data_IF_883222050360
#
_entry.id   IF_883222050360
#
_cell.length_a   1.000
_cell.length_b   1.000
_cell.length_c   1.000
_cell.angle_alpha   90.00
_cell.angle_beta   90.00
_cell.angle_gamma   90.00
#
_symmetry.space_group_name_H-M   'P 1'
#
loop_
_entity.id
_entity.type
_entity.pdbx_description
1 polymer ?
#
# COMPACT_ATOMS: atom_id res chain seq x y z
N UNK A 1 -19.87 -28.60 16.35
CA UNK A 1 -20.45 -27.60 15.39
C UNK A 1 -19.62 -26.38 15.90
N UNK A 2 -18.88 -26.20 14.85
CA UNK A 2 -18.34 -24.40 15.23
C UNK A 2 -19.00 -23.43 14.40
N UNK A 3 -19.65 -22.52 15.47
CA UNK A 3 -20.35 -21.16 14.94
C UNK A 3 -19.78 -20.55 13.93
N UNK A 4 -19.86 -20.09 12.61
CA UNK A 4 -19.39 -19.23 12.00
C UNK A 4 -19.29 -18.13 12.82
N UNK A 5 -18.19 -17.64 13.08
CA UNK A 5 -18.51 -16.07 13.20
C UNK A 5 -19.32 -14.92 12.34
N UNK A 6 -20.08 -14.75 12.50
CA UNK A 6 -20.04 -13.37 11.45
C UNK A 6 -19.28 -12.51 11.87
N UNK A 7 -18.58 -12.09 10.84
CA UNK A 7 -17.55 -10.86 10.48
C UNK A 7 -18.56 -9.90 10.27
N UNK A 8 -19.13 -8.78 11.58
CA UNK A 8 -19.12 -7.66 11.06
C UNK A 8 -18.52 -7.12 11.48
N UNK A 9 -18.47 -5.73 10.34
CA UNK A 9 -17.05 -4.60 10.32
C UNK A 9 -16.79 -4.29 11.47
N UNK A 10 -17.57 -4.13 12.72
CA UNK A 10 -16.43 -3.89 13.60
C UNK A 10 -16.14 -4.64 14.74
N UNK A 11 -15.58 -5.87 14.39
CA UNK A 11 -15.01 -6.67 14.85
C UNK A 11 -13.15 -6.78 14.49
N UNK A 12 -12.80 -5.57 13.30
CA UNK A 12 -11.85 -5.31 13.54
C UNK A 12 -10.88 -4.51 13.89
N UNK A 13 -10.44 -5.27 15.15
CA UNK A 13 -9.51 -4.19 15.39
C UNK A 13 -8.15 -3.47 15.11
N UNK A 14 -8.67 -1.99 14.83
CA UNK A 14 -7.70 -1.31 13.77
C UNK A 14 -5.69 -2.27 13.70
N UNK A 15 -5.14 -2.35 14.71
CA UNK A 15 -4.28 -3.17 14.87
C UNK A 15 -4.48 -4.75 14.05
N UNK A 16 -5.48 -5.05 13.81
CA UNK A 16 -5.81 -6.48 12.94
C UNK A 16 -5.72 -6.56 11.32
N UNK A 17 -5.35 -4.78 10.90
CA UNK A 17 -5.60 -4.75 9.34
C UNK A 17 -3.92 -4.29 8.89
N UNK A 18 -3.56 -5.91 9.13
CA UNK A 18 -2.19 -6.40 7.97
C UNK A 18 -2.23 -5.89 6.96
N UNK A 19 -1.86 -4.83 6.58
CA UNK A 19 -1.98 -3.78 4.97
C UNK A 19 -0.48 -4.43 3.93
N UNK A 20 -0.62 -6.31 3.75
CA UNK A 20 0.34 -6.61 3.07
C UNK A 20 0.34 -5.78 1.88
N UNK A 21 1.53 -5.79 1.09
CA UNK A 21 1.54 -4.80 -0.09
C UNK A 21 2.05 -6.24 -0.59
N UNK A 22 1.86 -6.53 -2.10
CA UNK A 22 2.60 -7.85 -2.51
C UNK A 22 4.31 -7.18 -2.99
N UNK A 23 5.10 -7.89 -3.44
CA UNK A 23 6.31 -7.78 -3.27
C UNK A 23 6.45 -7.34 -5.04
N UNK A 24 7.18 -6.28 -5.35
CA UNK A 24 7.42 -5.65 -6.71
C UNK A 24 8.32 -6.31 -6.66
N UNK A 25 9.37 -7.23 -6.23
CA UNK A 25 10.13 -8.07 -7.26
C UNK A 25 9.74 -9.78 -7.30
N UNK A 26 8.69 -9.87 -6.93
CA UNK A 26 8.11 -11.23 -6.91
C UNK A 26 7.66 -11.46 -8.24
N UNK A 27 8.43 -12.53 -9.38
CA UNK A 27 8.14 -12.76 -10.65
C UNK A 27 7.26 -14.10 -10.82
N UNK A 28 6.73 -14.57 -9.42
CA UNK A 28 5.55 -15.67 -9.58
C UNK A 28 4.36 -15.02 -9.34
N UNK A 29 4.17 -13.53 -9.10
CA UNK A 29 2.82 -12.70 -9.23
C UNK A 29 2.71 -12.48 -10.52
N UNK A 30 1.54 -12.63 -11.03
CA UNK A 30 0.89 -12.47 -12.63
C UNK A 30 0.81 -10.75 -12.09
N UNK A 31 0.86 -9.96 -13.25
CA UNK A 31 0.56 -8.07 -13.21
C UNK A 31 -0.79 -8.12 -13.01
N UNK A 32 -1.63 -8.84 -13.26
CA UNK A 32 -3.07 -8.80 -13.04
C UNK A 32 -3.22 -8.89 -11.38
N UNK A 33 -2.63 -10.04 -10.56
CA UNK A 33 -2.65 -10.45 -9.42
C UNK A 33 -2.34 -9.14 -8.78
N UNK A 34 -1.15 -8.55 -9.06
CA UNK A 34 -0.13 -7.64 -8.28
C UNK A 34 -1.43 -6.41 -8.35
N UNK A 35 -1.78 -5.93 -9.60
CA UNK A 35 -2.29 -4.80 -9.78
C UNK A 35 -3.61 -5.16 -8.66
N UNK A 36 -4.28 -5.72 -8.75
CA UNK A 36 -5.42 -5.98 -7.90
C UNK A 36 -5.53 -6.32 -6.31
N UNK A 37 -3.97 -6.42 -6.04
CA UNK A 37 -3.59 -6.38 -4.20
C UNK A 37 -3.61 -4.56 -4.22
N UNK A 38 -2.81 -4.17 -4.91
CA UNK A 38 -2.26 -2.88 -5.47
C UNK A 38 -3.73 -1.76 -5.09
N UNK A 39 -4.57 -2.55 -6.17
CA UNK A 39 -6.29 -1.19 -5.97
C UNK A 39 -6.83 -1.44 -4.96
N UNK A 40 -6.91 -2.70 -3.73
CA UNK A 40 -7.22 -2.93 -3.04
C UNK A 40 -6.74 -2.49 -1.56
N UNK A 41 -5.67 -2.50 -1.85
CA UNK A 41 -4.77 -1.48 -0.66
C UNK A 41 -5.05 0.02 -0.68
N UNK A 42 -5.06 0.75 -1.67
CA UNK A 42 -5.44 2.07 -1.99
C UNK A 42 -6.93 2.55 -1.80
N UNK A 43 -7.91 1.37 -2.27
CA UNK A 43 -9.32 1.53 -1.32
C UNK A 43 -9.52 1.73 -0.22
N UNK A 44 -8.59 0.99 0.41
CA UNK A 44 -8.45 0.99 2.13
C UNK A 44 -8.23 2.43 2.19
N UNK A 45 -6.94 2.53 1.89
CA UNK A 45 -6.68 4.45 1.62
C UNK A 45 -7.89 5.54 1.74
N UNK A 46 -8.04 5.03 0.59
CA UNK A 46 -9.48 6.15 0.03
C UNK A 46 -11.08 6.11 1.47
N UNK A 47 -10.92 4.94 1.99
CA UNK A 47 -12.15 4.41 2.89
C UNK A 47 -11.98 5.38 4.45
N UNK A 48 -10.41 6.05 4.48
CA UNK A 48 -9.63 6.31 5.95
C UNK A 48 -9.03 7.09 6.09
N UNK A 49 -9.49 8.41 6.93
CA UNK A 49 -9.35 9.62 6.61
C UNK A 49 -7.95 10.00 8.01
N UNK A 50 -7.55 9.09 8.79
CA UNK A 50 -6.51 9.42 8.91
C UNK A 50 -5.16 8.31 9.28
N UNK A 51 -3.68 8.89 9.16
CA UNK A 51 -2.88 8.59 9.14
C UNK A 51 -2.53 7.32 7.37
N UNK A 52 -3.18 7.84 6.50
CA UNK A 52 -3.14 7.25 4.93
C UNK A 52 -2.18 7.99 4.03
N UNK A 53 -1.92 8.61 4.60
CA UNK A 53 -0.21 9.33 3.48
C UNK A 53 0.84 8.08 3.85
N UNK A 54 1.57 7.59 4.76
CA UNK A 54 2.71 6.90 4.26
C UNK A 54 1.87 5.32 4.05
N UNK A 55 0.83 5.13 4.00
CA UNK A 55 0.18 3.78 3.09
C UNK A 55 0.54 3.95 2.00
N UNK A 56 -0.30 5.47 1.52
CA UNK A 56 0.01 5.82 -0.31
C UNK A 56 1.24 5.86 -0.47
N UNK A 57 1.97 6.39 0.18
CA UNK A 57 3.49 6.42 -0.29
C UNK A 57 4.31 4.93 -0.16
N UNK A 58 4.11 3.85 0.42
CA UNK A 58 3.86 2.58 0.30
C UNK A 58 3.38 1.85 -0.80
N UNK A 59 2.26 2.45 -0.92
CA UNK A 59 1.48 1.29 -2.19
C UNK A 59 2.36 2.03 -3.61
N UNK A 60 2.67 3.23 -3.79
CA UNK A 60 3.27 4.20 -4.82
C UNK A 60 4.58 3.55 -5.03
N UNK A 61 5.43 3.95 -3.81
CA UNK A 61 7.00 3.22 -3.88
C UNK A 61 6.43 0.99 -4.89
N UNK A 62 5.60 0.36 -4.39
CA UNK A 62 5.64 -0.72 -4.77
C UNK A 62 4.87 -0.57 -6.30
N UNK A 63 4.39 0.33 -6.45
CA UNK A 63 3.63 0.18 -8.03
C UNK A 63 5.14 0.67 -8.72
N UNK A 64 5.96 1.83 -8.59
CA UNK A 64 7.02 2.20 -8.80
C UNK A 64 8.23 1.05 -8.98
N UNK A 65 8.16 0.61 -7.87
CA UNK A 65 9.61 -0.79 -7.88
C UNK A 65 9.18 -1.59 -9.08
N UNK A 66 7.94 -2.24 -9.37
CA UNK A 66 7.81 -3.45 -10.15
C UNK A 66 7.47 -2.33 -11.24
N UNK A 67 7.04 -1.44 -11.46
CA UNK A 67 7.70 -0.73 -13.17
C UNK A 67 8.87 -0.87 -13.49
N UNK A 68 9.56 -0.42 -12.70
CA UNK A 68 11.25 -0.68 -12.72
C UNK A 68 12.01 -1.73 -12.85
N UNK A 69 11.72 -3.12 -12.52
CA UNK A 69 12.25 -4.28 -12.02
C UNK A 69 11.72 -5.19 -13.47
N UNK A 70 10.29 -4.90 -13.33
CA UNK A 70 9.48 -6.62 -14.05
C UNK A 70 8.95 -5.66 -15.19
N UNK A 71 8.85 -4.20 -15.59
CA UNK A 71 7.81 -3.94 -16.40
C UNK A 71 6.21 -4.20 -16.15
N UNK A 72 5.06 -2.93 -16.41
CA UNK A 72 3.61 -3.25 -16.07
C UNK A 72 3.21 -1.92 -16.56
N UNK A 73 2.05 -1.45 -15.99
CA UNK A 73 0.85 -0.19 -16.36
C UNK A 73 1.59 0.78 -16.57
N UNK A 74 3.15 1.00 -16.84
CA UNK A 74 3.64 2.49 -16.19
C UNK A 74 3.39 2.95 -14.78
N UNK A 75 3.93 3.63 -14.00
CA UNK A 75 4.09 3.93 -12.86
C UNK A 75 3.76 5.34 -13.35
N UNK A 76 3.74 6.20 -14.12
CA UNK A 76 3.37 7.40 -15.25
C UNK A 76 1.59 7.41 -15.25
N UNK A 77 1.16 5.91 -16.01
CA UNK A 77 0.30 6.02 -16.38
C UNK A 77 -0.70 5.56 -15.22
N UNK A 78 -0.40 5.07 -14.09
CA UNK A 78 -1.07 4.67 -12.91
C UNK A 78 -1.05 5.86 -12.21
N UNK A 79 -0.39 6.64 -11.95
CA UNK A 79 -0.38 7.83 -11.04
C UNK A 79 -1.61 8.94 -12.07
N UNK A 80 -1.76 8.79 -13.50
CA UNK A 80 -2.35 9.62 -14.16
C UNK A 80 -3.99 9.41 -13.83
N UNK A 81 -4.50 7.92 -13.82
CA UNK A 81 -5.47 7.58 -14.24
C UNK A 81 -5.93 7.28 -12.12
N UNK A 82 -5.36 8.27 -11.62
CA UNK A 82 -5.53 8.26 -10.41
C UNK A 82 -5.75 9.62 -9.74
N UNK A 83 -5.45 10.55 -10.84
CA UNK A 83 -5.09 12.13 -10.45
C UNK A 83 -3.64 12.81 -9.86
N UNK A 84 -2.57 11.75 -9.60
CA UNK A 84 -1.90 12.03 -8.74
C UNK A 84 -0.87 12.64 -9.66
N UNK A 85 -0.50 13.77 -9.19
CA UNK A 85 0.83 14.63 -10.00
C UNK A 85 2.25 13.56 -9.45
N UNK A 86 3.24 13.64 -10.26
CA UNK A 86 4.33 13.33 -10.17
C UNK A 86 4.71 13.38 -9.04
N UNK A 87 5.41 15.03 -8.77
CA UNK A 87 5.36 15.51 -7.22
C UNK A 87 5.19 15.07 -5.93
N UNK A 88 3.36 14.96 -6.12
CA UNK A 88 2.55 14.45 -4.87
C UNK A 88 3.14 12.86 -4.59
N UNK A 89 3.35 11.91 -5.95
CA UNK A 89 3.50 10.93 -5.66
C UNK A 89 4.98 10.71 -4.93
N UNK A 90 6.08 11.54 -5.24
CA UNK A 90 7.46 11.14 -4.39
C UNK A 90 7.34 11.84 -3.06
N UNK A 91 6.76 12.71 -2.75
CA UNK A 91 6.57 13.17 -1.59
C UNK A 91 5.93 12.21 -0.63
N UNK A 92 5.06 11.90 -0.99
CA UNK A 92 3.97 10.08 -0.29
C UNK A 92 5.44 9.32 0.11
N UNK A 93 6.20 9.12 -1.49
CA UNK A 93 6.92 7.99 -1.15
C UNK A 93 8.14 8.41 0.12
N UNK A 94 8.65 10.02 -0.07
CA UNK A 94 9.51 10.26 0.57
C UNK A 94 9.60 10.00 2.34
N UNK A 95 7.71 10.35 2.52
CA UNK A 95 7.16 10.05 3.68
C UNK A 95 6.91 9.05 4.69
N UNK A 96 6.92 8.25 3.37
CA UNK A 96 6.76 6.40 3.79
C UNK A 96 8.17 6.06 4.37
N UNK A 97 9.10 6.40 3.15
CA UNK A 97 10.38 5.59 3.67
C UNK A 97 11.24 6.66 4.86
N UNK A 98 10.59 7.67 5.24
CA UNK A 98 11.14 8.06 6.59
C UNK A 98 10.22 7.66 7.94
N UNK A 99 9.04 7.37 7.86
CA UNK A 99 8.29 6.32 8.74
C UNK A 99 9.02 4.89 8.92
N UNK A 100 9.36 4.54 7.24
CA UNK A 100 10.28 3.14 7.55
C UNK A 100 11.35 3.27 8.30
N UNK A 101 12.28 4.02 8.19
CA UNK A 101 13.55 4.43 8.60
C UNK A 101 13.33 4.96 10.40
N UNK A 102 12.76 5.56 10.77
CA UNK A 102 12.33 5.21 12.06
C UNK A 102 11.95 4.20 12.68
N UNK A 103 11.06 3.76 12.07
CA UNK A 103 10.42 2.31 12.88
C UNK A 103 11.50 1.40 12.61
N UNK A 104 12.41 0.84 11.88
CA UNK A 104 13.58 0.36 11.90
C UNK A 104 14.46 0.42 12.28
N UNK A 105 14.67 2.08 12.95
CA UNK A 105 15.66 2.50 14.15
C UNK A 105 15.32 2.13 16.01
N UNK A 106 14.01 1.84 15.72
CA UNK A 106 13.12 2.03 16.96
C UNK A 106 12.80 2.80 17.58
N UNK A 107 12.95 3.99 16.58
CA UNK A 107 12.66 5.74 17.30
C UNK A 107 11.11 5.77 17.31
N UNK A 108 10.13 4.78 16.82
CA UNK A 108 8.99 4.87 16.64
C UNK A 108 8.72 3.19 16.97
N UNK A 109 7.92 2.90 18.33
CA UNK A 109 7.07 1.90 18.29
C UNK A 109 5.84 1.48 17.48
N UNK A 110 5.09 0.46 16.93
CA UNK A 110 4.57 0.16 16.23
C UNK A 110 3.39 0.03 17.28
N UNK A 111 2.03 0.94 16.98
CA UNK A 111 0.92 0.89 17.85
C UNK A 111 0.43 -0.59 17.29
#
# INVERSE_FOLDING_TARGET
MARAKTLTLEALEPSEFKFDLPDPNDDRIEEFAFQQQIDRAWQVCDRFDLQTDIWRGRILRAVRDREKNQGGMGFLNWLRDREISKTQAYKLIELANSADILLAGGQLEPE
#
